data_IF_578070127985
#
_entry.id   IF_578070127985
#
_cell.length_a   1.000
_cell.length_b   1.000
_cell.length_c   1.000
_cell.angle_alpha   90.00
_cell.angle_beta   90.00
_cell.angle_gamma   90.00
#
_symmetry.space_group_name_H-M   'P 1'
#
loop_
_entity.id
_entity.type
_entity.pdbx_description
1 polymer ?
#
# COMPACT_ATOMS: atom_id res chain seq x y z
N UNK A 1 32.48 -42.78 -37.87
CA UNK A 1 31.25 -42.79 -37.79
C UNK A 1 30.61 -41.67 -37.14
N UNK A 2 30.07 -40.83 -37.33
CA UNK A 2 29.52 -39.67 -37.15
C UNK A 2 28.27 -40.11 -35.90
N UNK A 3 28.07 -39.00 -34.91
CA UNK A 3 26.71 -38.67 -34.22
C UNK A 3 27.24 -37.29 -33.55
N UNK A 4 27.01 -36.30 -34.49
CA UNK A 4 25.78 -35.36 -34.13
C UNK A 4 25.65 -34.15 -33.07
N UNK A 5 26.14 -33.15 -33.08
CA UNK A 5 26.18 -32.40 -32.33
C UNK A 5 24.20 -32.18 -32.01
N UNK A 6 24.10 -31.73 -30.58
CA UNK A 6 22.99 -31.84 -29.96
C UNK A 6 22.72 -29.99 -29.40
N UNK A 7 22.57 -28.81 -29.32
CA UNK A 7 22.76 -27.92 -29.26
C UNK A 7 21.36 -27.63 -28.43
N UNK A 8 21.23 -27.71 -27.44
CA UNK A 8 19.89 -27.18 -26.93
C UNK A 8 19.84 -25.95 -26.27
N UNK A 9 19.56 -24.96 -26.97
CA UNK A 9 18.56 -23.78 -26.98
C UNK A 9 17.86 -23.71 -26.34
N UNK A 10 17.88 -23.62 -24.92
CA UNK A 10 16.51 -23.08 -23.82
C UNK A 10 16.31 -21.33 -24.19
N UNK A 11 15.02 -21.62 -24.87
CA UNK A 11 14.36 -20.16 -25.09
C UNK A 11 14.23 -19.52 -23.70
N UNK A 12 14.83 -19.16 -22.78
CA UNK A 12 14.28 -18.15 -21.64
C UNK A 12 13.47 -16.93 -22.16
N UNK A 13 12.00 -17.46 -21.94
CA UNK A 13 11.09 -16.05 -21.96
C UNK A 13 11.25 -15.18 -20.27
N UNK A 14 11.69 -14.41 -21.15
CA UNK A 14 11.14 -13.71 -19.36
C UNK A 14 10.16 -12.59 -19.81
N UNK A 15 8.80 -13.63 -19.30
CA UNK A 15 7.96 -12.75 -19.03
C UNK A 15 7.98 -11.58 -17.77
N UNK A 16 8.31 -10.38 -18.76
CA UNK A 16 8.32 -9.05 -17.23
C UNK A 16 6.98 -8.97 -17.16
N UNK A 17 6.48 -9.24 -16.28
CA UNK A 17 5.05 -8.95 -15.95
C UNK A 17 5.61 -7.72 -14.55
N UNK A 18 5.26 -6.48 -15.38
CA UNK A 18 5.00 -5.61 -14.87
C UNK A 18 3.36 -5.18 -14.98
N UNK A 19 2.65 -6.38 -14.09
CA UNK A 19 1.35 -5.42 -13.07
C UNK A 19 1.64 -4.55 -12.41
N UNK A 20 1.08 -3.47 -12.59
CA UNK A 20 0.58 -2.66 -11.61
C UNK A 20 0.40 -3.46 -10.26
N UNK A 21 0.85 -3.32 -9.02
CA UNK A 21 0.53 -4.50 -7.99
C UNK A 21 -1.07 -3.92 -7.71
N UNK A 22 -1.38 -5.19 -8.02
CA UNK A 22 -3.30 -5.29 -7.28
C UNK A 22 -3.46 -4.90 -5.48
N UNK A 23 -3.65 -3.63 -5.69
CA UNK A 23 -4.20 -3.60 -4.53
C UNK A 23 -4.91 -4.49 -3.86
N UNK A 24 -4.66 -4.60 -2.54
CA UNK A 24 -5.34 -5.56 -1.46
C UNK A 24 -4.32 -5.07 -0.12
N UNK A 25 -4.75 -5.67 1.11
CA UNK A 25 -5.28 -5.31 2.21
C UNK A 25 -3.26 -5.40 2.72
N UNK A 26 -2.30 -6.20 2.29
CA UNK A 26 -0.95 -6.24 2.25
C UNK A 26 -0.18 -4.59 1.92
N UNK A 27 -1.00 -4.02 0.54
CA UNK A 27 -0.09 -2.63 -0.07
C UNK A 27 -0.39 -1.43 0.02
N UNK A 28 -2.01 -1.97 1.41
CA UNK A 28 -3.33 -0.72 1.57
C UNK A 28 -3.03 0.14 2.61
N UNK A 29 -3.19 1.08 2.68
CA UNK A 29 -2.99 1.85 4.65
C UNK A 29 -4.73 2.68 4.74
N UNK A 30 -5.07 2.33 5.75
CA UNK A 30 -6.18 3.07 6.58
C UNK A 30 -5.83 4.05 7.68
N UNK A 31 -6.27 4.78 6.73
CA UNK A 31 -6.08 6.58 7.85
C UNK A 31 -7.28 7.01 8.49
N UNK A 32 -7.34 7.19 10.00
CA UNK A 32 -8.24 7.08 10.44
C UNK A 32 -8.22 8.52 11.50
N UNK A 33 -8.92 9.43 11.05
CA UNK A 33 -9.20 10.60 11.90
C UNK A 33 -10.07 10.51 13.28
N UNK A 34 -9.56 10.37 14.31
CA UNK A 34 -10.16 10.82 15.89
C UNK A 34 -10.82 11.28 16.13
N UNK A 35 -10.48 12.24 15.62
CA UNK A 35 -11.51 13.93 15.82
C UNK A 35 -13.31 13.63 15.20
N UNK A 36 -12.97 12.71 14.07
CA UNK A 36 -14.37 12.61 13.17
C UNK A 36 -14.96 11.28 13.49
N UNK A 37 -16.20 11.37 14.34
CA UNK A 37 -16.91 10.01 14.91
C UNK A 37 -17.05 9.25 13.51
N UNK A 38 -17.55 9.65 12.54
CA UNK A 38 -17.70 9.16 11.18
C UNK A 38 -16.24 8.27 10.66
N UNK A 39 -15.38 8.98 10.30
CA UNK A 39 -14.26 8.53 10.20
C UNK A 39 -13.67 7.16 10.84
N UNK A 40 -14.16 7.40 12.70
CA UNK A 40 -13.80 6.35 13.16
C UNK A 40 -14.10 4.97 12.83
N UNK A 41 -15.96 5.18 12.93
CA UNK A 41 -16.74 3.96 12.84
C UNK A 41 -16.13 3.16 11.27
N UNK A 42 -16.28 4.23 10.04
CA UNK A 42 -15.98 3.85 8.77
C UNK A 42 -14.66 3.02 8.72
N UNK A 43 -13.38 3.59 8.98
CA UNK A 43 -12.29 3.30 9.24
C UNK A 43 -11.57 1.57 9.85
N UNK A 44 -12.87 1.64 10.94
CA UNK A 44 -12.83 0.55 11.78
C UNK A 44 -13.13 -0.50 11.16
N UNK A 45 -14.20 -0.09 10.82
CA UNK A 45 -15.49 -1.06 9.83
C UNK A 45 -14.76 -1.49 8.45
N UNK A 46 -13.98 -0.89 7.63
CA UNK A 46 -13.50 -1.06 6.56
C UNK A 46 -11.73 -2.28 6.54
N UNK A 47 -11.12 -1.55 7.81
CA UNK A 47 -9.66 -2.66 8.30
C UNK A 47 -10.29 -3.52 8.26
N UNK A 48 -11.63 -3.59 9.61
CA UNK A 48 -11.71 -5.56 10.10
C UNK A 48 -12.65 -6.25 8.59
N UNK A 49 -13.08 -5.85 7.70
CA UNK A 49 -13.92 -6.27 5.97
C UNK A 49 -12.81 -6.78 5.78
N UNK A 50 -11.74 -5.82 5.44
CA UNK A 50 -10.73 -5.98 4.46
C UNK A 50 -9.26 -6.98 4.93
N UNK A 51 -9.45 -7.19 6.31
CA UNK A 51 -8.65 -7.98 6.92
C UNK A 51 -7.06 -7.11 6.74
N UNK A 52 -7.49 -5.59 6.78
CA UNK A 52 -6.26 -4.85 6.74
C UNK A 52 -4.96 -4.99 8.11
N UNK A 53 -3.52 -5.32 7.91
CA UNK A 53 -2.86 -5.39 8.81
C UNK A 53 -2.64 -4.09 10.04
N UNK A 54 -3.23 -4.56 11.10
CA UNK A 54 -2.79 -3.67 12.60
C UNK A 54 -1.88 -2.41 12.11
N UNK A 55 -0.56 -2.62 11.61
CA UNK A 55 0.52 -1.62 11.23
C UNK A 55 -0.10 -1.13 10.07
N UNK A 56 -0.62 -1.36 8.95
CA UNK A 56 -1.32 -0.25 7.97
C UNK A 56 -2.38 0.27 8.17
N UNK A 57 -2.60 0.64 9.86
CA UNK A 57 -3.93 1.38 10.52
C UNK A 57 -2.86 2.71 11.25
N UNK A 58 -3.77 3.81 10.46
CA UNK A 58 -3.11 5.08 11.37
C UNK A 58 -4.16 5.40 11.87
N UNK A 59 -3.70 5.98 12.93
CA UNK A 59 -4.92 6.93 13.63
C UNK A 59 -4.22 8.37 13.61
N UNK A 60 -4.64 9.45 13.25
CA UNK A 60 -4.68 10.69 13.41
C UNK A 60 -5.61 11.79 13.73
N UNK A 61 -5.12 12.76 14.16
CA UNK A 61 -6.06 14.07 14.46
C UNK A 61 -5.95 15.27 13.69
N UNK A 62 -6.76 15.44 12.54
CA UNK A 62 -6.78 16.21 11.57
C UNK A 62 -7.66 17.67 11.73
N UNK A 63 -7.67 19.24 11.77
CA UNK A 63 -8.24 20.12 11.93
C UNK A 63 -9.57 20.24 11.01
N UNK A 64 -10.72 20.62 11.88
CA UNK A 64 -11.87 20.52 11.56
C UNK A 64 -11.96 21.43 10.45
N UNK A 65 -11.47 21.23 9.10
CA UNK A 65 -12.15 22.13 8.16
C UNK A 65 -11.32 21.13 6.79
N UNK A 66 -11.97 22.13 5.50
CA UNK A 66 -12.18 20.78 4.17
C UNK A 66 -10.66 20.86 3.87
N UNK A 67 -9.41 21.41 4.20
CA UNK A 67 -8.22 21.33 3.57
C UNK A 67 -7.17 21.80 4.50
N UNK A 68 -5.94 20.88 4.20
CA UNK A 68 -5.06 21.41 5.17
C UNK A 68 -4.19 22.23 3.82
N UNK A 69 -3.12 23.10 4.54
CA UNK A 69 -2.23 23.54 3.81
C UNK A 69 -1.16 22.66 3.56
N UNK A 70 -0.35 23.37 2.35
CA UNK A 70 0.52 22.34 1.84
C UNK A 70 1.97 21.69 2.72
N UNK A 71 1.87 22.49 3.79
CA UNK A 71 3.22 22.73 4.91
C UNK A 71 2.24 21.64 6.03
N UNK A 72 1.47 21.73 6.47
CA UNK A 72 0.40 20.76 7.02
C UNK A 72 0.71 19.58 6.50
N UNK A 73 0.11 19.66 5.16
CA UNK A 73 0.10 18.55 4.09
C UNK A 73 1.55 17.54 4.32
N UNK A 74 2.38 17.95 3.58
CA UNK A 74 3.66 17.50 3.77
C UNK A 74 4.14 17.23 5.45
N UNK A 75 4.33 17.95 6.24
CA UNK A 75 4.44 17.43 7.37
C UNK A 75 3.70 15.89 7.97
N UNK A 76 2.46 16.02 7.94
CA UNK A 76 1.46 14.94 8.22
C UNK A 76 2.38 13.68 7.20
N UNK A 77 2.04 14.06 6.15
CA UNK A 77 2.59 12.99 4.93
C UNK A 77 3.81 11.98 5.79
N UNK A 78 4.74 13.09 5.31
CA UNK A 78 6.54 12.51 5.71
C UNK A 78 6.29 11.63 7.32
N UNK A 79 5.58 11.97 7.99
CA UNK A 79 5.17 11.12 9.64
C UNK A 79 4.90 9.78 8.97
N UNK A 80 3.34 10.14 8.26
CA UNK A 80 2.99 9.07 7.91
C UNK A 80 3.28 7.87 7.42
N UNK A 81 4.40 8.43 5.87
CA UNK A 81 5.47 7.01 5.55
C UNK A 81 6.45 6.72 6.41
N UNK A 82 6.73 7.82 7.18
CA UNK A 82 7.81 6.97 8.12
C UNK A 82 7.46 5.50 9.28
N UNK A 83 6.17 5.83 9.05
CA UNK A 83 5.23 5.11 10.56
C UNK A 83 4.89 3.50 9.37
N UNK A 84 4.74 3.74 8.47
CA UNK A 84 4.18 2.47 7.20
C UNK A 84 4.76 1.65 6.97
N UNK A 85 4.96 0.30 6.76
CA UNK A 85 6.00 -0.51 6.47
C UNK A 85 6.22 -0.26 4.91
N UNK A 86 7.23 -0.62 4.06
CA UNK A 86 7.59 -0.61 3.03
C UNK A 86 7.01 -0.81 1.52
N UNK A 87 5.92 -1.67 1.94
CA UNK A 87 5.23 -2.45 1.17
C UNK A 87 3.74 -1.67 0.97
N UNK A 88 3.37 -0.64 1.17
CA UNK A 88 2.19 0.47 1.68
C UNK A 88 2.89 1.50 0.94
#
# INVERSE_FOLDING_TARGET
MHRAKRIYLWLVVLLSHSAAAAIDATNTAVLINDDDSKSRVIGEYYAAVHDIPAAHVLRVKLPNRAALTQAEFEQLSSKLHASLPAAV
#
